data_IF_113170084611
#
_entry.id   IF_113170084611
#
_cell.length_a   1.000
_cell.length_b   1.000
_cell.length_c   1.000
_cell.angle_alpha   90.00
_cell.angle_beta   90.00
_cell.angle_gamma   90.00
#
_symmetry.space_group_name_H-M   'P 1'
#
loop_
_entity.id
_entity.type
_entity.pdbx_description
1 polymer ?
#
# COMPACT_ATOMS: atom_id res chain seq x y z
N UNK A 1 -26.94 70.72 -19.61
CA UNK A 1 -25.58 69.89 -19.48
C UNK A 1 -25.26 68.75 -18.94
N UNK A 2 -25.99 68.33 -18.40
CA UNK A 2 -25.67 66.54 -18.81
C UNK A 2 -24.11 65.83 -19.20
N UNK A 3 -23.78 65.38 -18.22
CA UNK A 3 -22.93 64.14 -18.48
C UNK A 3 -22.96 62.78 -17.74
N UNK A 4 -23.71 61.86 -19.12
CA UNK A 4 -23.70 60.90 -18.66
C UNK A 4 -22.76 59.83 -17.56
N UNK A 5 -23.48 59.37 -16.49
CA UNK A 5 -22.40 57.96 -15.92
C UNK A 5 -23.39 57.12 -16.73
N UNK A 6 -21.87 56.67 -17.11
CA UNK A 6 -22.38 54.69 -17.63
C UNK A 6 -21.79 53.88 -16.31
N UNK A 7 -23.25 53.06 -16.60
CA UNK A 7 -23.17 51.90 -16.03
C UNK A 7 -22.43 50.89 -16.11
N UNK A 8 -21.11 50.41 -16.30
CA UNK A 8 -20.81 49.14 -16.24
C UNK A 8 -22.13 47.95 -15.72
N UNK A 9 -22.90 46.77 -16.66
CA UNK A 9 -22.96 46.30 -16.21
C UNK A 9 -22.43 44.82 -16.46
N UNK A 10 -21.54 44.66 -15.20
CA UNK A 10 -20.75 43.73 -14.74
C UNK A 10 -22.18 42.01 -15.12
N UNK A 11 -21.96 41.41 -16.29
CA UNK A 11 -22.56 39.99 -16.51
C UNK A 11 -21.95 38.88 -15.72
N UNK A 12 -22.42 38.74 -14.56
CA UNK A 12 -22.44 37.68 -13.84
C UNK A 12 -22.83 36.40 -14.44
N UNK A 13 -22.25 36.13 -15.30
CA UNK A 13 -22.34 34.25 -15.93
C UNK A 13 -22.01 33.12 -14.90
N UNK A 14 -22.78 33.02 -13.75
CA UNK A 14 -22.77 31.80 -13.41
C UNK A 14 -22.93 30.80 -14.19
N UNK A 15 -21.47 30.63 -14.16
CA UNK A 15 -21.12 28.87 -15.25
C UNK A 15 -21.71 27.87 -14.18
N UNK A 16 -22.93 27.30 -13.76
CA UNK A 16 -23.80 26.60 -13.88
C UNK A 16 -22.49 25.31 -14.32
N UNK A 17 -21.61 24.61 -13.60
CA UNK A 17 -20.79 23.56 -13.99
C UNK A 17 -22.49 22.62 -13.54
N UNK A 18 -22.96 22.28 -14.33
CA UNK A 18 -23.78 21.06 -14.67
C UNK A 18 -23.20 19.67 -14.63
N UNK A 19 -23.12 18.89 -13.57
CA UNK A 19 -21.97 18.34 -13.15
C UNK A 19 -23.14 17.13 -13.54
N UNK A 20 -22.95 16.33 -15.32
CA UNK A 20 -23.93 15.72 -15.90
C UNK A 20 -23.19 14.04 -14.88
N UNK A 21 -23.67 14.08 -13.77
CA UNK A 21 -24.21 12.94 -12.89
C UNK A 21 -25.26 12.22 -14.51
N UNK A 22 -24.33 10.79 -15.09
CA UNK A 22 -25.50 9.90 -15.51
C UNK A 22 -26.20 9.89 -14.77
N UNK A 23 -27.51 9.95 -15.39
CA UNK A 23 -29.36 9.92 -15.01
C UNK A 23 -28.91 7.68 -14.49
N UNK A 24 -29.86 8.04 -13.74
CA UNK A 24 -29.95 6.86 -13.19
C UNK A 24 -30.75 5.86 -13.80
N UNK A 25 -30.00 4.91 -14.44
CA UNK A 25 -30.36 3.91 -15.84
C UNK A 25 -30.60 2.43 -14.74
N UNK A 26 -32.39 2.29 -15.06
CA UNK A 26 -33.22 1.17 -14.45
C UNK A 26 -31.92 -0.26 -14.78
N UNK A 27 -31.63 -0.40 -13.37
CA UNK A 27 -30.80 -1.97 -13.47
C UNK A 27 -31.41 -3.23 -14.50
N UNK A 28 -30.97 -4.28 -15.21
CA UNK A 28 -31.77 -5.18 -15.64
C UNK A 28 -31.74 -6.04 -14.99
N UNK A 29 -33.02 -6.73 -14.78
CA UNK A 29 -33.17 -8.09 -14.30
C UNK A 29 -32.94 -9.22 -15.26
N UNK A 30 -31.98 -8.94 -16.29
CA UNK A 30 -31.97 -10.23 -17.21
C UNK A 30 -30.28 -9.41 -17.47
N UNK A 31 -29.16 -9.93 -16.73
CA UNK A 31 -27.69 -9.75 -17.21
C UNK A 31 -27.22 -9.86 -18.85
N UNK A 32 -27.54 -8.75 -19.33
CA UNK A 32 -27.19 -8.47 -21.08
C UNK A 32 -26.70 -7.28 -21.11
N UNK A 33 -25.42 -7.36 -22.12
CA UNK A 33 -24.62 -6.59 -22.40
C UNK A 33 -24.99 -5.04 -23.00
N UNK A 34 -26.25 -5.18 -23.36
CA UNK A 34 -27.14 -4.43 -24.43
C UNK A 34 -27.61 -3.40 -23.29
N UNK A 35 -27.79 -3.93 -21.83
CA UNK A 35 -28.05 -2.75 -20.43
C UNK A 35 -27.14 -2.53 -19.73
N UNK A 36 -25.64 -3.27 -20.09
CA UNK A 36 -24.26 -3.13 -19.18
C UNK A 36 -24.29 -1.78 -18.62
N UNK A 37 -24.44 -1.12 -17.29
CA UNK A 37 -23.84 0.21 -17.21
C UNK A 37 -22.42 0.65 -17.17
N UNK A 38 -22.19 2.08 -18.27
CA UNK A 38 -20.58 1.98 -18.45
C UNK A 38 -20.29 2.77 -17.80
N UNK A 39 -19.29 1.98 -17.36
CA UNK A 39 -18.40 2.93 -15.98
C UNK A 39 -17.35 4.15 -17.11
N UNK A 40 -17.65 5.53 -16.85
CA UNK A 40 -15.97 6.38 -17.23
C UNK A 40 -14.88 6.21 -16.76
N UNK A 41 -13.62 5.55 -17.35
CA UNK A 41 -12.47 5.72 -17.20
C UNK A 41 -11.98 7.50 -16.59
N UNK A 42 -11.72 7.43 -15.65
CA UNK A 42 -11.11 8.31 -14.94
C UNK A 42 -9.74 8.81 -15.63
N UNK A 43 -8.90 10.14 -15.91
CA UNK A 43 -7.62 9.60 -15.94
C UNK A 43 -6.98 10.57 -14.93
N UNK A 44 -7.13 11.48 -13.69
CA UNK A 44 -6.91 11.47 -12.59
C UNK A 44 -6.85 10.58 -11.42
N UNK A 45 -6.27 10.91 -9.95
CA UNK A 45 -6.36 10.39 -8.58
C UNK A 45 -7.70 10.48 -8.33
N UNK A 46 -8.85 11.09 -8.53
CA UNK A 46 -10.38 11.43 -8.29
C UNK A 46 -11.18 10.52 -8.88
N UNK A 47 -12.50 10.26 -8.08
CA UNK A 47 -13.18 9.63 -8.99
C UNK A 47 -14.22 10.64 -8.80
N UNK A 48 -14.22 11.56 -10.16
CA UNK A 48 -14.61 12.79 -10.71
C UNK A 48 -16.23 12.16 -11.51
N UNK A 49 -15.81 11.08 -12.10
CA UNK A 49 -16.87 10.43 -13.11
C UNK A 49 -17.01 9.08 -12.22
N UNK A 50 -18.21 8.44 -12.29
CA UNK A 50 -18.76 7.14 -11.39
C UNK A 50 -19.60 6.76 -11.96
N UNK A 51 -20.48 5.47 -11.83
CA UNK A 51 -21.41 4.94 -12.18
C UNK A 51 -21.90 4.03 -11.10
N UNK A 52 -23.34 4.11 -10.86
CA UNK A 52 -23.87 3.84 -9.93
C UNK A 52 -24.36 2.35 -10.06
N UNK A 53 -24.42 1.61 -8.73
CA UNK A 53 -24.84 0.49 -9.13
C UNK A 53 -26.12 0.32 -7.62
N UNK A 54 -26.86 -0.87 -7.92
CA UNK A 54 -28.07 -1.49 -6.85
C UNK A 54 -28.35 -2.88 -6.67
N UNK A 55 -28.90 -3.50 -5.30
CA UNK A 55 -29.05 -4.63 -5.58
C UNK A 55 -30.46 -4.55 -6.06
N UNK A 56 -31.56 -3.44 -5.32
CA UNK A 56 -33.26 -3.60 -5.82
C UNK A 56 -33.37 -4.29 -7.05
N UNK A 57 -32.74 -3.80 -7.45
CA UNK A 57 -33.75 -4.50 -9.63
C UNK A 57 -32.78 -5.31 -10.30
N UNK A 58 -31.41 -5.89 -9.32
CA UNK A 58 -30.45 -6.49 -10.03
C UNK A 58 -31.10 -7.96 -10.45
N UNK A 59 -30.01 -8.50 -11.47
CA UNK A 59 -30.46 -9.96 -12.02
C UNK A 59 -29.92 -10.95 -11.33
N UNK A 60 -30.34 -12.47 -11.44
CA UNK A 60 -29.21 -13.11 -10.47
C UNK A 60 -28.55 -13.79 -12.29
N UNK A 61 -27.46 -14.42 -11.52
CA UNK A 61 -26.62 -14.67 -12.83
C UNK A 61 -26.66 -16.25 -12.86
N UNK A 62 -26.75 -16.42 -14.47
CA UNK A 62 -26.61 -17.30 -14.90
C UNK A 62 -25.51 -18.26 -14.34
N UNK A 63 -25.63 -20.23 -14.14
CA UNK A 63 -25.10 -20.89 -13.40
C UNK A 63 -23.68 -21.28 -14.06
N UNK A 64 -22.84 -21.03 -13.41
CA UNK A 64 -21.35 -21.71 -14.10
C UNK A 64 -19.98 -21.10 -14.25
N UNK A 65 -20.31 -19.47 -13.61
CA UNK A 65 -18.71 -18.77 -13.61
C UNK A 65 -17.44 -19.09 -12.74
N UNK A 66 -16.54 -18.67 -13.63
CA UNK A 66 -15.37 -20.12 -13.22
C UNK A 66 -14.56 -19.22 -11.84
N UNK A 67 -15.08 -18.64 -11.56
CA UNK A 67 -14.01 -17.38 -10.40
C UNK A 67 -14.16 -17.99 -9.11
N UNK A 68 -14.97 -19.62 -8.55
CA UNK A 68 -14.90 -20.15 -7.57
C UNK A 68 -16.27 -19.50 -6.65
N UNK A 69 -16.03 -19.85 -5.10
CA UNK A 69 -17.51 -19.20 -4.48
C UNK A 69 -16.78 -17.73 -4.42
N UNK A 70 -15.99 -16.82 -5.02
CA UNK A 70 -16.69 -15.13 -5.26
C UNK A 70 -17.63 -15.11 -5.95
N UNK A 71 -18.21 -15.70 -6.74
CA UNK A 71 -19.53 -15.97 -7.61
C UNK A 71 -20.99 -16.84 -6.90
N UNK A 72 -21.17 -16.59 -6.19
CA UNK A 72 -22.34 -17.59 -5.60
C UNK A 72 -23.57 -17.39 -6.83
N UNK A 73 -23.90 -17.86 -7.87
CA UNK A 73 -24.74 -18.32 -8.04
C UNK A 73 -26.16 -17.77 -8.13
N UNK A 74 -26.59 -17.61 -6.54
CA UNK A 74 -27.62 -17.34 -5.63
C UNK A 74 -27.91 -16.09 -5.41
N UNK A 75 -26.57 -14.99 -5.64
CA UNK A 75 -26.58 -13.83 -5.32
C UNK A 75 -27.01 -12.69 -6.50
N UNK A 76 -27.70 -11.57 -6.45
CA UNK A 76 -27.84 -10.41 -7.28
C UNK A 76 -26.99 -9.99 -7.96
N UNK A 77 -26.25 -9.72 -9.19
CA UNK A 77 -25.42 -8.73 -9.87
C UNK A 77 -25.75 -7.50 -10.27
N UNK A 78 -24.27 -6.58 -10.64
CA UNK A 78 -24.61 -5.36 -11.43
C UNK A 78 -23.52 -5.88 -12.68
N UNK A 79 -24.43 -5.68 -13.41
CA UNK A 79 -23.29 -5.79 -15.18
C UNK A 79 -22.79 -4.24 -15.66
N UNK A 80 -21.25 -3.85 -15.26
CA UNK A 80 -20.93 -2.61 -15.83
C UNK A 80 -20.00 -3.16 -17.12
N UNK A 81 -20.01 -1.74 -18.11
CA UNK A 81 -18.82 -2.42 -19.01
C UNK A 81 -18.04 -1.04 -19.21
N UNK A 82 -16.87 -1.10 -19.60
CA UNK A 82 -15.82 -0.04 -19.56
C UNK A 82 -14.71 -0.96 -20.78
N UNK A 83 -14.41 0.70 -21.58
CA UNK A 83 -13.26 0.94 -22.15
C UNK A 83 -11.99 0.53 -21.62
N UNK A 84 -10.63 0.24 -22.19
CA UNK A 84 -10.11 -0.38 -21.17
C UNK A 84 -8.71 1.34 -21.49
N UNK A 85 -8.64 1.89 -20.86
CA UNK A 85 -7.49 3.16 -21.25
C UNK A 85 -5.91 2.96 -21.17
N UNK A 86 -6.19 2.36 -20.13
CA UNK A 86 -4.60 1.75 -19.69
C UNK A 86 -4.25 0.41 -19.63
N UNK A 87 -3.11 -0.13 -19.35
CA UNK A 87 -3.17 -1.91 -19.20
C UNK A 87 -3.41 -2.12 -17.62
N UNK A 88 -3.89 -0.95 -16.83
CA UNK A 88 -4.10 -1.04 -15.23
C UNK A 88 -4.77 -0.03 -15.07
N UNK A 89 -6.11 -0.46 -14.12
CA UNK A 89 -7.18 0.13 -13.86
C UNK A 89 -7.18 0.07 -12.19
N UNK A 90 -7.64 1.14 -11.33
CA UNK A 90 -7.81 0.99 -10.10
C UNK A 90 -9.64 1.30 -10.31
N UNK A 91 -10.40 -0.10 -9.80
CA UNK A 91 -11.44 -0.29 -9.76
C UNK A 91 -12.19 0.03 -7.99
N UNK A 92 -13.04 0.95 -7.83
CA UNK A 92 -13.56 1.50 -6.56
C UNK A 92 -14.94 1.32 -6.16
N UNK A 93 -15.09 0.98 -5.24
CA UNK A 93 -16.89 0.91 -4.66
C UNK A 93 -16.51 2.22 -3.87
N UNK A 94 -17.65 2.77 -3.66
CA UNK A 94 -17.64 4.00 -2.06
C UNK A 94 -19.18 4.11 -2.26
N UNK A 95 -19.78 5.20 -1.06
CA UNK A 95 -20.82 5.50 -0.52
C UNK A 95 -21.58 4.37 -0.96
N UNK A 96 -21.09 3.20 -0.04
CA UNK A 96 -22.55 1.93 0.40
C UNK A 96 -23.07 2.11 1.26
N UNK A 97 -24.44 2.04 0.81
CA UNK A 97 -25.83 2.19 2.02
C UNK A 97 -26.86 1.12 1.52
N UNK A 98 -27.39 0.87 2.67
CA UNK A 98 -28.35 0.08 2.45
C UNK A 98 -29.65 0.84 3.72
N UNK A 99 -30.95 1.24 2.68
CA UNK A 99 -31.97 1.64 3.72
C UNK A 99 -32.66 0.73 4.67
N UNK A 100 -31.71 -0.32 5.42
CA UNK A 100 -32.45 -1.53 6.19
C UNK A 100 -31.35 -1.40 7.08
N UNK A 101 -30.18 -1.25 7.02
CA UNK A 101 -29.32 -1.53 8.15
C UNK A 101 -29.17 0.10 8.80
N UNK A 102 -29.09 -0.13 10.00
CA UNK A 102 -28.70 0.65 10.99
C UNK A 102 -27.34 1.64 10.75
N UNK A 103 -27.10 2.62 10.39
CA UNK A 103 -26.16 3.83 9.92
C UNK A 103 -24.64 3.13 11.16
N UNK A 104 -24.98 2.49 11.95
CA UNK A 104 -23.67 2.03 12.27
C UNK A 104 -22.96 0.46 11.97
N UNK A 105 -23.38 0.25 10.72
CA UNK A 105 -22.31 -0.72 10.60
C UNK A 105 -22.56 -0.58 8.73
N UNK A 106 -21.74 -0.56 8.11
CA UNK A 106 -21.58 -0.10 6.82
C UNK A 106 -20.46 -0.90 5.98
N UNK A 107 -20.15 -1.92 6.25
CA UNK A 107 -19.19 -2.94 6.10
C UNK A 107 -19.91 -4.10 5.13
N UNK A 108 -19.56 -3.68 3.71
CA UNK A 108 -20.21 -4.75 2.88
C UNK A 108 -18.89 -5.59 1.94
N UNK A 109 -19.31 -6.98 1.67
CA UNK A 109 -17.78 -7.75 0.69
C UNK A 109 -18.74 -7.97 -0.32
N UNK A 110 -17.29 -7.33 -1.34
CA UNK A 110 -18.12 -7.31 -2.90
C UNK A 110 -17.22 -8.31 -3.68
N UNK A 111 -17.90 -8.89 -4.69
CA UNK A 111 -17.27 -10.00 -4.97
C UNK A 111 -17.23 -9.27 -6.84
N UNK A 112 -16.31 -9.90 -7.44
CA UNK A 112 -17.04 -9.54 -8.94
C UNK A 112 -15.70 -10.74 -10.00
N UNK A 113 -16.18 -10.30 -10.96
CA UNK A 113 -15.36 -10.51 -12.14
C UNK A 113 -15.02 -9.42 -13.66
N UNK A 114 -14.26 -9.66 -14.23
CA UNK A 114 -13.98 -8.97 -15.37
C UNK A 114 -13.84 -9.84 -16.50
N UNK A 115 -14.75 -10.04 -17.83
CA UNK A 115 -14.90 -10.46 -18.74
C UNK A 115 -14.32 -9.35 -20.35
N UNK A 116 -13.14 -10.55 -21.03
CA UNK A 116 -13.10 -10.02 -22.31
C UNK A 116 -14.27 -9.73 -23.31
N UNK A 117 -15.43 -10.20 -23.20
CA UNK A 117 -16.83 -10.40 -24.04
C UNK A 117 -18.09 -10.43 -22.93
N UNK A 118 -19.31 -10.26 -23.75
CA UNK A 118 -20.42 -10.72 -23.25
C UNK A 118 -20.88 -12.09 -22.66
N UNK A 119 -19.93 -13.29 -22.94
CA UNK A 119 -20.02 -15.01 -22.96
C UNK A 119 -19.19 -15.08 -21.03
N UNK A 120 -20.47 -15.10 -20.58
CA UNK A 120 -20.33 -15.41 -18.91
C UNK A 120 -20.21 -16.84 -18.84
N UNK A 121 -19.97 -17.51 -19.40
CA UNK A 121 -19.57 -19.02 -19.78
C UNK A 121 -18.62 -19.37 -19.97
N UNK A 122 -17.50 -18.49 -20.02
CA UNK A 122 -15.72 -18.34 -20.43
C UNK A 122 -15.39 -18.14 -19.24
N UNK A 123 -14.46 -18.69 -19.10
CA UNK A 123 -13.28 -18.14 -17.61
C UNK A 123 -12.50 -16.76 -17.55
N UNK A 124 -13.56 -16.29 -16.78
CA UNK A 124 -13.30 -15.04 -16.28
C UNK A 124 -11.45 -14.55 -16.20
N UNK A 125 -11.42 -13.24 -17.14
CA UNK A 125 -9.91 -13.00 -16.93
C UNK A 125 -9.39 -12.40 -15.36
N UNK A 126 -10.37 -12.04 -15.26
CA UNK A 126 -9.85 -11.13 -13.68
C UNK A 126 -10.95 -11.63 -12.84
N UNK A 127 -10.53 -12.15 -11.61
CA UNK A 127 -11.48 -12.41 -10.42
C UNK A 127 -11.24 -11.29 -9.34
N UNK A 128 -12.17 -11.24 -8.31
CA UNK A 128 -11.67 -10.63 -7.26
C UNK A 128 -12.36 -10.55 -6.35
N UNK A 129 -12.54 -9.85 -4.99
CA UNK A 129 -13.06 -9.70 -3.59
C UNK A 129 -12.56 -9.13 -3.03
N UNK A 130 -13.51 -7.98 -2.28
CA UNK A 130 -12.99 -7.24 -0.93
C UNK A 130 -13.93 -6.99 0.02
N UNK A 131 -13.19 -6.49 1.18
CA UNK A 131 -14.55 -5.79 2.22
C UNK A 131 -14.19 -4.38 2.16
N UNK A 132 -15.63 -3.90 1.24
CA UNK A 132 -15.23 -2.16 1.89
C UNK A 132 -16.01 -2.25 2.97
N UNK A 133 -15.12 -1.25 3.63
CA UNK A 133 -15.26 -0.17 4.86
C UNK A 133 -15.43 0.95 4.95
N UNK A 134 -16.60 2.01 5.28
CA UNK A 134 -16.63 3.22 5.03
C UNK A 134 -17.37 4.02 6.92
N UNK A 135 -16.00 4.31 7.39
CA UNK A 135 -16.15 4.61 8.80
C UNK A 135 -17.65 5.42 9.09
N UNK A 136 -17.98 5.61 9.78
CA UNK A 136 -19.67 6.13 10.42
C UNK A 136 -19.34 7.81 10.06
N UNK A 137 -18.00 8.33 10.22
CA UNK A 137 -17.99 9.99 10.72
C UNK A 137 -17.50 10.44 8.81
N UNK A 138 -17.56 9.53 7.98
CA UNK A 138 -16.99 9.98 6.67
C UNK A 138 -15.57 10.49 6.58
N UNK A 139 -14.77 10.03 7.60
CA UNK A 139 -13.24 10.15 7.74
C UNK A 139 -12.97 9.15 7.25
N UNK A 140 -12.40 8.91 5.98
CA UNK A 140 -11.83 8.15 5.06
C UNK A 140 -11.64 6.85 6.01
N UNK A 141 -12.40 5.70 5.89
CA UNK A 141 -11.29 4.77 6.26
C UNK A 141 -10.68 4.36 4.99
N UNK A 142 -9.80 3.73 4.40
CA UNK A 142 -9.24 3.17 3.58
C UNK A 142 -10.17 2.48 2.43
N UNK A 143 -10.41 3.73 1.43
CA UNK A 143 -11.53 3.18 0.53
C UNK A 143 -10.69 2.51 -0.61
N UNK A 144 -10.56 0.92 -0.68
CA UNK A 144 -9.53 0.47 -1.20
C UNK A 144 -9.93 -0.01 -2.98
N UNK A 145 -8.71 0.39 -3.62
CA UNK A 145 -9.01 0.39 -4.81
C UNK A 145 -8.37 -1.25 -5.27
N UNK A 146 -9.17 -1.92 -5.73
CA UNK A 146 -9.26 -3.18 -6.52
C UNK A 146 -8.29 -2.97 -7.72
N UNK A 147 -6.75 -3.58 -7.80
CA UNK A 147 -6.01 -3.67 -9.59
C UNK A 147 -7.03 -4.39 -10.53
N UNK A 148 -7.27 -3.87 -11.42
CA UNK A 148 -8.14 -4.75 -12.51
C UNK A 148 -6.36 -4.65 -14.01
N UNK A 149 -5.47 -5.59 -14.39
CA UNK A 149 -4.14 -5.78 -15.09
C UNK A 149 -4.31 -6.68 -15.80
N UNK A 150 -3.29 -6.27 -16.91
CA UNK A 150 -3.19 -7.23 -18.09
C UNK A 150 -4.52 -6.86 -19.16
N UNK A 151 -4.67 -5.50 -19.20
CA UNK A 151 -6.13 -4.97 -20.09
C UNK A 151 -5.22 -4.57 -21.23
N UNK A 152 -6.28 -5.07 -22.05
CA UNK A 152 -5.22 -4.16 -23.47
C UNK A 152 -6.32 -2.78 -23.84
N UNK A 153 -5.45 -1.89 -23.98
CA UNK A 153 -5.93 -0.72 -23.85
C UNK A 153 -6.70 -0.61 -25.17
N UNK A 154 -7.85 0.17 -25.31
CA UNK A 154 -8.64 0.19 -26.60
C UNK A 154 -10.04 -0.82 -26.01
N UNK A 155 -9.71 -1.64 -25.54
CA UNK A 155 -10.48 -3.12 -25.42
C UNK A 155 -11.29 -2.94 -24.50
N UNK A 156 -13.05 -3.15 -25.09
CA UNK A 156 -13.68 -3.28 -24.06
C UNK A 156 -14.05 -4.09 -23.20
N UNK A 157 -14.60 -4.67 -22.15
CA UNK A 157 -14.35 -5.22 -20.91
C UNK A 157 -15.78 -5.20 -20.11
N UNK A 158 -16.29 -6.40 -19.46
CA UNK A 158 -17.88 -6.68 -18.98
C UNK A 158 -17.32 -6.77 -17.44
N UNK A 159 -17.40 -6.05 -16.48
CA UNK A 159 -17.15 -6.49 -15.07
C UNK A 159 -18.71 -6.40 -14.29
N UNK A 160 -18.50 -7.91 -13.79
CA UNK A 160 -19.83 -8.32 -12.96
C UNK A 160 -19.62 -8.22 -11.51
N UNK A 161 -20.31 -7.30 -10.62
CA UNK A 161 -20.12 -7.28 -9.51
C UNK A 161 -21.49 -7.56 -8.91
N UNK A 162 -21.01 -8.53 -7.62
CA UNK A 162 -21.99 -8.97 -6.18
C UNK A 162 -21.59 -8.47 -5.17
N UNK A 163 -22.93 -8.62 -4.24
CA UNK A 163 -22.16 -8.25 -3.00
C UNK A 163 -22.94 -9.46 -1.76
N UNK A 164 -22.05 -10.03 -1.01
CA UNK A 164 -21.96 -10.56 -0.30
C UNK A 164 -22.16 -9.67 1.32
N UNK A 165 -23.07 -10.18 2.56
CA UNK A 165 -23.61 -9.44 3.75
C UNK A 165 -22.44 -10.59 4.20
N UNK A 166 -21.43 -10.21 4.78
CA UNK A 166 -20.63 -10.80 5.63
C UNK A 166 -21.17 -10.89 7.00
N UNK A 167 -21.95 -10.47 7.37
CA UNK A 167 -22.91 -10.14 8.88
C UNK A 167 -24.46 -10.98 8.31
N UNK A 168 -24.45 -11.97 8.04
CA UNK A 168 -26.01 -12.28 8.90
C UNK A 168 -26.50 -12.19 9.79
N UNK A 169 -27.12 -10.59 10.15
CA UNK A 169 -27.70 -10.51 11.65
C UNK A 169 -29.38 -10.94 11.19
N UNK A 170 -29.45 -11.87 12.29
CA UNK A 170 -30.93 -12.39 12.76
C UNK A 170 -31.18 -13.07 11.11
N UNK A 171 -30.08 -13.79 10.28
CA UNK A 171 -30.80 -14.37 9.06
C UNK A 171 -31.75 -13.89 8.16
N UNK A 172 -31.54 -12.58 8.14
CA UNK A 172 -31.83 -11.54 7.16
C UNK A 172 -30.99 -11.27 6.47
N UNK A 173 -31.33 -11.56 4.88
CA UNK A 173 -30.54 -11.09 3.32
C UNK A 173 -30.71 -9.61 3.48
N UNK A 174 -30.03 -8.70 3.88
CA UNK A 174 -30.01 -7.40 3.49
C UNK A 174 -29.54 -6.84 2.33
N UNK A 175 -29.33 -7.31 1.52
CA UNK A 175 -28.68 -7.58 0.17
C UNK A 175 -29.54 -6.66 -0.77
N UNK A 176 -30.77 -6.85 -0.90
CA UNK A 176 -31.63 -6.52 -2.05
C UNK A 176 -31.58 -5.08 -2.27
N UNK A 177 -30.91 -4.05 -1.01
CA UNK A 177 -31.33 -2.68 -0.81
C UNK A 177 -30.06 -1.92 -0.61
N UNK A 178 -29.02 -2.51 -1.48
CA UNK A 178 -27.95 -2.32 -1.27
C UNK A 178 -27.48 -1.43 -2.51
N UNK A 179 -26.96 0.17 -2.48
CA UNK A 179 -27.00 0.93 -2.93
C UNK A 179 -25.34 1.38 -2.95
N UNK A 180 -24.65 1.72 -4.54
CA UNK A 180 -23.33 1.90 -4.51
C UNK A 180 -22.90 2.93 -5.72
N UNK A 181 -21.73 3.94 -5.30
CA UNK A 181 -20.97 3.87 -6.32
C UNK A 181 -19.89 3.08 -6.74
N UNK A 182 -19.22 3.07 -8.28
CA UNK A 182 -18.31 2.35 -8.60
C UNK A 182 -17.58 3.44 -9.59
N UNK A 183 -16.64 3.56 -9.56
CA UNK A 183 -15.16 4.14 -10.36
C UNK A 183 -14.38 3.54 -10.78
N UNK A 184 -13.73 3.80 -11.85
CA UNK A 184 -12.56 3.17 -12.50
C UNK A 184 -11.57 4.03 -13.08
N UNK A 185 -10.36 3.95 -12.95
CA UNK A 185 -9.56 5.00 -12.69
C UNK A 185 -8.16 4.36 -14.01
N UNK A 186 -7.88 4.73 -14.85
CA UNK A 186 -6.88 4.56 -15.73
C UNK A 186 -5.46 4.67 -14.90
N UNK A 187 -4.18 3.39 -14.62
CA UNK A 187 -3.07 3.85 -14.03
C UNK A 187 -2.44 3.40 -15.37
N UNK A 188 -1.85 4.58 -15.96
CA UNK A 188 -0.67 4.32 -16.97
C UNK A 188 0.45 3.93 -15.97
N UNK A 189 0.78 3.63 -14.86
CA UNK A 189 2.24 3.29 -13.52
C UNK A 189 0.98 2.88 -12.36
N UNK A 190 1.36 1.43 -12.18
CA UNK A 190 0.97 1.20 -10.67
C UNK A 190 0.88 2.17 -9.43
N UNK A 191 0.00 1.88 -9.07
CA UNK A 191 -0.73 2.96 -8.07
C UNK A 191 0.87 3.28 -6.61
N UNK A 192 1.48 2.04 -6.70
CA UNK A 192 2.91 2.09 -5.74
C UNK A 192 3.56 1.34 -7.02
N UNK A 193 5.03 2.20 -7.10
CA UNK A 193 5.87 1.05 -8.39
C UNK A 193 7.02 0.86 -6.88
N UNK A 194 6.98 -0.56 -7.09
CA UNK A 194 8.52 -0.90 -6.54
C UNK A 194 8.78 -1.56 -7.63
N UNK A 195 10.30 -1.47 -7.93
CA UNK A 195 11.14 -1.92 -8.43
C UNK A 195 11.96 -2.84 -7.88
N UNK A 196 11.42 -4.59 -8.07
CA UNK A 196 12.78 -5.50 -7.23
C UNK A 196 13.92 -5.58 -7.50
N UNK A 197 14.89 -5.87 -6.51
CA UNK A 197 16.23 -5.81 -7.24
C UNK A 197 16.67 -7.05 -8.09
N UNK A 198 16.13 -7.06 -9.35
CA UNK A 198 15.98 -8.52 -10.32
C UNK A 198 17.95 -9.50 -10.66
N UNK A 199 18.46 -8.49 -9.98
CA UNK A 199 19.96 -9.00 -10.03
C UNK A 199 20.13 -9.98 -8.99
N UNK A 200 19.81 -9.46 -7.82
CA UNK A 200 20.08 -10.38 -5.96
C UNK A 200 21.72 -10.37 -6.01
N UNK A 201 22.48 -10.21 -6.90
CA UNK A 201 23.73 -10.55 -6.55
C UNK A 201 24.41 -9.18 -6.52
N UNK A 202 24.05 -8.27 -6.56
CA UNK A 202 24.13 -6.80 -7.14
C UNK A 202 23.51 -5.40 -6.01
N UNK A 203 22.60 -6.16 -4.87
CA UNK A 203 22.24 -5.52 -3.54
C UNK A 203 23.03 -4.34 -2.69
N UNK A 204 24.11 -4.62 -2.71
CA UNK A 204 24.88 -3.62 -2.15
C UNK A 204 25.14 -2.19 -3.59
N UNK A 205 25.52 -2.76 -4.68
CA UNK A 205 25.36 -1.42 -5.34
C UNK A 205 24.17 -0.57 -5.77
N UNK A 206 22.85 -1.61 -6.12
CA UNK A 206 21.42 -1.13 -6.14
C UNK A 206 21.55 -0.17 -4.61
N UNK A 207 21.52 -0.29 -3.74
CA UNK A 207 21.00 0.02 -2.13
C UNK A 207 21.53 1.53 -2.35
N UNK A 208 22.99 1.89 -3.00
CA UNK A 208 23.83 2.93 -2.61
C UNK A 208 23.14 3.60 -3.61
N UNK A 209 22.94 2.81 -4.99
CA UNK A 209 22.49 4.26 -5.99
C UNK A 209 20.72 4.70 -5.49
N UNK A 210 20.18 3.88 -5.04
CA UNK A 210 18.49 4.02 -5.05
C UNK A 210 18.34 4.33 -3.90
N UNK A 211 18.75 4.56 -2.61
CA UNK A 211 18.47 4.55 -1.40
C UNK A 211 19.31 5.37 -0.50
N UNK A 212 20.64 5.21 -0.73
CA UNK A 212 21.61 6.15 0.07
C UNK A 212 22.40 7.33 -0.89
N UNK A 213 21.34 8.63 -0.62
CA UNK A 213 21.72 9.75 -0.93
C UNK A 213 22.94 10.61 -0.44
N UNK A 214 23.58 11.07 -1.10
CA UNK A 214 24.35 12.10 -0.52
C UNK A 214 25.49 12.91 -1.35
N UNK A 215 25.14 14.16 -1.01
CA UNK A 215 26.20 15.35 -2.20
C UNK A 215 28.18 14.97 -1.52
N UNK A 216 27.79 13.91 -0.38
CA UNK A 216 29.69 13.80 -0.45
C UNK A 216 29.63 12.83 -0.66
N UNK A 217 30.90 12.13 -1.11
CA UNK A 217 31.74 10.86 -1.64
C UNK A 217 32.00 9.83 0.47
N UNK A 218 31.81 9.00 0.09
CA UNK A 218 32.24 8.26 1.49
C UNK A 218 31.44 8.68 3.11
N UNK A 219 30.78 9.15 2.64
CA UNK A 219 29.47 9.21 4.22
C UNK A 219 29.10 7.88 4.40
N UNK A 220 28.78 7.09 3.23
CA UNK A 220 28.29 5.67 3.64
C UNK A 220 29.34 4.51 3.23
N UNK A 221 28.70 3.25 3.90
CA UNK A 221 30.12 2.53 3.93
C UNK A 221 29.42 0.94 4.47
N UNK A 222 30.17 -0.12 4.31
CA UNK A 222 29.92 -1.37 5.14
C UNK A 222 28.13 -1.81 4.80
N UNK A 223 27.98 -1.55 3.59
CA UNK A 223 26.25 -2.14 2.56
C UNK A 223 26.68 -3.46 2.95
N UNK A 224 25.47 -4.23 3.35
CA UNK A 224 25.36 -5.42 3.91
C UNK A 224 23.86 -5.98 4.37
N UNK A 225 23.15 -6.69 2.97
CA UNK A 225 22.04 -7.08 3.05
C UNK A 225 21.81 -8.39 2.86
N UNK A 226 21.16 -9.25 3.48
CA UNK A 226 20.80 -10.82 3.81
C UNK A 226 19.63 -10.78 4.01
N UNK A 227 18.55 -12.07 3.07
CA UNK A 227 17.72 -12.71 3.52
C UNK A 227 17.51 -14.68 3.60
N UNK A 228 17.04 -14.60 4.86
CA UNK A 228 16.56 -16.00 5.00
C UNK A 228 18.37 -16.59 5.56
N UNK A 229 18.98 -17.68 5.06
CA UNK A 229 20.21 -18.63 4.78
C UNK A 229 21.78 -17.49 4.03
N UNK A 230 20.99 -16.64 3.17
CA UNK A 230 21.52 -15.50 2.81
C UNK A 230 22.23 -16.22 1.02
N UNK A 231 21.68 -17.59 0.86
CA UNK A 231 21.77 -17.98 -0.23
C UNK A 231 21.27 -16.72 -1.53
N UNK A 232 20.25 -16.15 -1.37
CA UNK A 232 19.97 -15.01 -2.13
C UNK A 232 18.69 -16.00 -3.18
N UNK A 233 17.92 -16.83 -2.82
CA UNK A 233 16.78 -17.50 -3.46
C UNK A 233 15.49 -17.01 -3.48
N UNK A 234 15.18 -15.53 -3.75
CA UNK A 234 14.22 -14.83 -3.46
C UNK A 234 14.52 -13.50 -3.04
N UNK A 235 13.73 -12.60 -4.04
CA UNK A 235 13.84 -11.14 -3.91
C UNK A 235 13.19 -10.14 -2.60
N UNK A 236 14.16 -10.20 -1.85
CA UNK A 236 13.60 -9.58 -0.53
C UNK A 236 13.40 -7.81 -0.19
N UNK A 237 14.15 -7.11 -1.12
CA UNK A 237 14.21 -6.08 -0.98
C UNK A 237 13.96 -4.92 -2.73
N UNK A 238 13.56 -3.93 -2.46
CA UNK A 238 13.05 -2.88 -3.55
C UNK A 238 13.10 -2.13 -3.47
N UNK A 239 12.68 -0.55 -4.74
CA UNK A 239 12.86 0.39 -4.73
C UNK A 239 11.46 1.24 -4.85
N UNK A 240 10.76 1.20 -3.90
CA UNK A 240 9.48 1.99 -4.17
C UNK A 240 9.20 3.88 -4.44
N UNK A 241 8.47 4.08 -5.21
CA UNK A 241 7.93 5.00 -5.69
C UNK A 241 6.25 5.09 -5.42
N UNK A 242 6.09 6.06 -4.42
CA UNK A 242 4.44 5.96 -4.45
C UNK A 242 3.58 6.79 -5.56
N UNK A 243 4.34 7.52 -6.43
CA UNK A 243 3.91 8.05 -7.82
C UNK A 243 2.54 8.93 -7.29
N UNK A 244 1.43 8.52 -7.97
CA UNK A 244 -0.38 8.86 -7.59
C UNK A 244 -1.08 8.08 -6.83
N UNK A 245 -0.20 7.45 -5.82
CA UNK A 245 -1.22 6.87 -4.62
C UNK A 245 -0.93 7.73 -3.27
N UNK A 246 -1.94 6.79 -2.43
CA UNK A 246 -2.24 7.57 -1.26
C UNK A 246 -1.20 6.78 -0.24
N UNK A 247 0.12 6.54 -1.04
CA UNK A 247 0.56 5.42 -0.14
C UNK A 247 1.68 6.61 0.71
N UNK A 248 1.63 5.87 2.70
CA UNK A 248 2.28 7.05 3.26
C UNK A 248 3.48 7.57 2.92
N UNK A 249 4.42 6.55 2.18
CA UNK A 249 5.79 7.30 2.52
C UNK A 249 6.09 7.65 0.45
N UNK A 250 6.66 8.71 0.66
CA UNK A 250 6.93 9.16 -1.03
C UNK A 250 7.80 8.66 -1.91
N UNK A 251 9.12 7.55 -1.60
CA UNK A 251 10.01 6.90 -2.11
C UNK A 251 10.60 6.17 -1.25
N UNK A 252 11.44 5.46 -1.18
CA UNK A 252 12.62 4.97 -0.38
C UNK A 252 12.94 3.06 -0.85
N UNK A 253 12.67 2.25 0.10
CA UNK A 253 13.24 1.07 0.06
C UNK A 253 11.95 0.39 0.70
N UNK A 254 11.69 -0.86 0.05
CA UNK A 254 10.44 -2.00 0.57
C UNK A 254 11.78 -3.00 1.01
N UNK A 255 11.42 -4.01 2.64
CA UNK A 255 12.34 -5.05 2.85
C UNK A 255 11.04 -5.83 3.71
N UNK A 256 11.24 -6.96 2.67
CA UNK A 256 10.16 -8.33 2.97
C UNK A 256 10.82 -9.90 3.48
N UNK A 257 10.23 -10.04 4.25
CA UNK A 257 10.31 -11.53 4.36
C UNK A 257 10.13 -12.54 3.62
N UNK A 258 8.79 -11.82 2.38
CA UNK A 258 8.84 -12.65 1.49
C UNK A 258 9.12 -12.00 0.07
N UNK A 259 9.40 -12.56 -0.98
CA UNK A 259 9.34 -12.08 -2.36
C UNK A 259 8.89 -10.81 -3.25
N UNK A 260 9.18 -9.87 -3.17
CA UNK A 260 8.74 -8.21 -3.74
C UNK A 260 8.20 -8.66 -4.98
N UNK A 261 9.12 -8.97 -5.75
CA UNK A 261 8.63 -9.69 -7.28
C UNK A 261 7.54 -10.20 -7.37
N UNK A 262 7.05 -11.26 -6.69
CA UNK A 262 6.10 -11.83 -5.93
C UNK A 262 4.37 -10.73 -6.29
N UNK A 263 4.89 -9.75 -4.59
CA UNK A 263 3.57 -9.06 -4.42
C UNK A 263 3.66 -7.81 -5.35
N UNK A 264 4.36 -7.36 -6.29
CA UNK A 264 4.45 -7.00 -7.47
C UNK A 264 3.09 -6.98 -8.82
N UNK A 265 3.33 -8.50 -8.96
CA UNK A 265 2.35 -8.93 -9.97
C UNK A 265 1.03 -9.48 -9.89
N UNK A 266 0.62 -9.36 -10.36
CA UNK A 266 -0.99 -9.66 -10.68
C UNK A 266 -1.13 -10.92 -10.82
N UNK A 267 0.17 -11.75 -10.52
CA UNK A 267 0.07 -13.42 -10.80
C UNK A 267 -0.59 -13.82 -10.11
N UNK A 268 -0.93 -15.15 -10.49
CA UNK A 268 -2.09 -16.73 -9.99
C UNK A 268 -2.07 -16.67 -8.40
N UNK A 269 -2.31 -16.42 -7.99
CA UNK A 269 -2.31 -16.91 -6.46
C UNK A 269 -2.00 -18.23 -5.57
N UNK A 270 -2.62 -19.17 -6.53
CA UNK A 270 -1.86 -20.32 -6.64
C UNK A 270 0.09 -20.41 -7.18
N UNK A 271 -0.02 -20.11 -7.72
CA UNK A 271 2.00 -20.36 -7.38
C UNK A 271 2.52 -19.44 -5.96
N UNK A 272 1.93 -18.74 -5.58
CA UNK A 272 2.41 -18.33 -3.98
C UNK A 272 2.23 -18.80 -3.34
N UNK A 273 1.40 -19.94 -2.97
CA UNK A 273 1.24 -21.41 -2.13
C UNK A 273 2.44 -21.93 -2.11
N UNK A 274 3.15 -22.38 -3.50
CA UNK A 274 4.10 -22.94 -3.76
C UNK A 274 5.34 -22.59 -2.88
N UNK A 275 5.64 -21.30 -2.86
CA UNK A 275 7.18 -20.96 -2.28
C UNK A 275 7.00 -20.52 -1.22
N UNK A 276 8.10 -21.24 0.01
CA UNK A 276 8.19 -21.05 1.79
C UNK A 276 9.09 -19.64 1.33
N UNK A 277 9.28 -19.04 1.69
CA UNK A 277 10.76 -18.34 2.41
C UNK A 277 11.79 -19.17 3.41
N UNK A 278 12.62 -19.43 2.85
CA UNK A 278 14.01 -20.18 3.94
C UNK A 278 13.70 -19.95 5.25
N UNK A 279 13.59 -20.89 6.26
CA UNK A 279 13.72 -20.79 7.68
C UNK A 279 14.86 -20.40 8.04
N UNK A 280 15.99 -19.29 8.53
CA UNK A 280 16.85 -18.98 8.99
C UNK A 280 16.50 -19.19 10.75
N UNK A 281 17.86 -19.13 11.38
CA UNK A 281 17.66 -18.81 12.96
C UNK A 281 18.71 -18.19 13.29
N UNK A 282 18.83 -16.87 12.49
CA UNK A 282 20.24 -16.58 11.95
C UNK A 282 20.42 -15.06 12.31
N UNK A 283 20.01 -14.08 12.57
CA UNK A 283 20.15 -12.25 12.93
C UNK A 283 20.20 -12.50 14.70
N UNK A 284 21.03 -12.08 15.30
CA UNK A 284 21.23 -12.22 16.47
C UNK A 284 20.58 -10.86 17.12
N UNK A 285 19.99 -9.73 16.30
CA UNK A 285 19.72 -8.64 16.51
C UNK A 285 17.85 -9.02 16.69
N UNK A 286 17.55 -9.65 15.44
CA UNK A 286 16.00 -10.21 15.33
C UNK A 286 16.15 -11.25 16.59
N UNK A 287 16.90 -12.55 16.91
CA UNK A 287 16.78 -13.10 18.20
C UNK A 287 16.20 -12.75 19.03
N UNK A 288 17.13 -11.66 19.60
CA UNK A 288 17.34 -10.89 20.89
C UNK A 288 15.81 -10.16 20.55
N UNK A 289 15.52 -9.02 19.61
CA UNK A 289 14.37 -8.81 19.79
C UNK A 289 12.70 -9.58 19.92
N UNK A 290 12.70 -11.14 19.28
CA UNK A 290 12.03 -12.50 19.94
C UNK A 290 12.23 -12.38 21.42
N UNK A 291 12.66 -12.22 21.86
CA UNK A 291 12.53 -12.11 23.92
C UNK A 291 12.23 -11.08 24.21
N UNK A 292 12.59 -10.02 23.67
CA UNK A 292 11.94 -8.61 23.95
C UNK A 292 10.17 -8.70 23.86
N UNK A 293 9.65 -9.41 23.04
CA UNK A 293 7.91 -9.73 22.95
C UNK A 293 7.74 -10.27 24.33
N UNK A 294 6.56 -9.49 24.68
CA UNK A 294 5.97 -10.05 26.16
C UNK A 294 5.22 -11.52 25.73
N UNK A 295 5.26 -12.27 26.49
CA UNK A 295 5.10 -13.87 26.22
C UNK A 295 5.66 -14.50 25.60
N UNK A 296 7.03 -14.49 24.93
CA UNK A 296 7.33 -14.81 23.68
C UNK A 296 8.63 -15.85 24.91
N UNK A 297 8.66 -17.07 25.08
CA UNK A 297 10.02 -17.68 25.70
C UNK A 297 10.92 -18.15 25.27
N UNK A 298 10.67 -18.61 23.72
CA UNK A 298 11.62 -19.59 22.80
C UNK A 298 11.95 -18.78 21.59
N UNK A 299 12.94 -19.17 21.46
CA UNK A 299 13.31 -18.67 19.77
C UNK A 299 12.69 -19.62 19.03
N UNK A 300 12.44 -18.60 17.98
CA UNK A 300 11.77 -19.62 16.98
C UNK A 300 12.56 -19.34 15.66
N UNK A 301 12.95 -20.75 14.25
CA UNK A 301 12.92 -20.28 13.67
C UNK A 301 12.21 -18.81 12.37
N UNK A 302 12.83 -17.99 11.55
CA UNK A 302 11.72 -17.02 10.79
C UNK A 302 12.23 -17.13 9.84
N UNK A 303 11.94 -16.65 8.64
CA UNK A 303 11.76 -15.60 7.78
C UNK A 303 12.83 -14.69 7.76
N UNK A 304 13.61 -14.02 7.76
CA UNK A 304 14.04 -12.76 7.84
C UNK A 304 14.84 -12.00 6.50
N UNK A 305 15.26 -10.69 6.71
CA UNK A 305 15.54 -9.90 5.91
C UNK A 305 16.16 -8.47 6.49
N UNK A 306 17.32 -8.51 6.23
CA UNK A 306 18.17 -7.38 7.11
C UNK A 306 18.63 -6.45 5.83
N UNK A 307 18.97 -5.17 6.24
CA UNK A 307 19.76 -3.98 5.57
C UNK A 307 20.92 -3.62 6.91
N UNK A 308 22.51 -3.19 6.41
CA UNK A 308 22.65 -2.46 7.63
C UNK A 308 23.33 -2.27 6.57
N UNK A 309 24.18 -0.83 7.22
CA UNK A 309 24.86 -0.09 6.40
C UNK A 309 25.83 0.82 7.75
N UNK A 310 26.95 1.05 7.13
CA UNK A 310 27.36 2.59 8.19
C UNK A 310 27.39 3.89 7.49
N UNK A 311 27.32 5.11 8.31
CA UNK A 311 27.45 6.18 7.99
C UNK A 311 28.38 7.23 9.01
N UNK A 312 28.29 8.35 8.34
CA UNK A 312 29.25 9.37 9.29
C UNK A 312 27.81 10.42 9.22
N UNK A 313 27.71 10.95 10.66
CA UNK A 313 26.53 11.93 10.77
C UNK A 313 26.90 13.04 10.38
N UNK A 314 26.10 13.48 9.66
CA UNK A 314 26.28 15.20 9.37
C UNK A 314 25.10 16.06 10.08
N UNK A 315 24.24 15.81 11.07
CA UNK A 315 23.18 16.31 11.73
C UNK A 315 23.46 15.71 13.08
N UNK A 316 22.32 16.48 13.82
CA UNK A 316 22.95 15.95 15.57
C UNK A 316 21.48 15.31 15.69
N UNK A 317 20.74 15.19 14.49
CA UNK A 317 19.13 14.21 15.18
C UNK A 317 18.98 13.12 14.03
N UNK A 318 18.83 11.91 14.44
CA UNK A 318 18.22 11.34 13.52
C UNK A 318 17.24 11.02 13.41
N UNK A 319 16.06 10.98 12.19
CA UNK A 319 14.88 11.13 12.42
C UNK A 319 14.79 10.08 11.08
N UNK A 320 13.61 8.94 11.18
CA UNK A 320 13.68 8.26 10.28
C UNK A 320 12.30 7.42 10.75
N UNK A 321 11.46 8.06 9.40
CA UNK A 321 9.94 7.40 9.38
C UNK A 321 9.90 5.75 8.46
N UNK A 322 9.23 4.95 9.40
CA UNK A 322 8.76 3.51 8.29
C UNK A 322 7.70 3.54 8.34
N UNK A 323 6.94 2.56 7.17
CA UNK A 323 5.74 1.79 7.69
C UNK A 323 5.82 0.37 8.00
N UNK A 324 5.08 -0.01 8.97
CA UNK A 324 5.55 -0.90 9.47
C UNK A 324 3.95 -1.89 8.69
N UNK A 325 4.14 -2.77 7.79
CA UNK A 325 3.05 -3.67 6.88
C UNK A 325 3.07 -4.88 7.14
N UNK A 326 1.93 -5.72 7.18
CA UNK A 326 1.92 -7.04 6.90
C UNK A 326 0.84 -7.46 6.00
N UNK A 327 0.92 -8.58 5.86
CA UNK A 327 -0.65 -10.13 5.81
C UNK A 327 -0.35 -11.10 6.26
N UNK A 328 -1.52 -11.46 6.15
CA UNK A 328 -1.84 -12.61 7.47
C UNK A 328 -3.09 -13.05 8.05
N UNK A 329 -3.17 -13.67 8.83
CA UNK A 329 -3.91 -13.66 10.01
C UNK A 329 -3.54 -12.41 11.44
N UNK A 330 -4.57 -12.04 12.13
CA UNK A 330 -3.97 -11.24 13.43
C UNK A 330 -3.56 -12.85 14.34
N UNK A 331 -2.47 -12.21 15.04
CA UNK A 331 -1.75 -13.20 16.05
C UNK A 331 -0.77 -13.89 15.37
N UNK A 332 -0.12 -13.22 14.17
CA UNK A 332 0.62 -14.06 13.39
C UNK A 332 2.18 -13.15 14.19
N UNK A 333 3.14 -13.83 14.18
CA UNK A 333 4.39 -13.38 14.73
C UNK A 333 5.10 -12.75 13.60
N UNK A 334 4.79 -11.25 13.75
CA UNK A 334 5.83 -10.43 12.90
C UNK A 334 6.27 -9.45 13.47
N UNK A 335 7.48 -9.30 12.88
CA UNK A 335 8.26 -8.34 13.97
C UNK A 335 9.30 -7.49 13.41
N UNK A 336 9.40 -6.24 13.50
CA UNK A 336 10.84 -5.17 13.02
C UNK A 336 11.60 -4.93 14.25
N UNK A 337 12.61 -4.02 13.72
CA UNK A 337 13.40 -3.51 14.73
C UNK A 337 14.73 -2.74 13.28
N UNK A 338 14.78 -1.69 14.04
CA UNK A 338 15.80 -0.49 13.43
C UNK A 338 17.22 -0.57 14.26
N UNK A 339 17.98 -0.69 13.95
CA UNK A 339 18.71 -0.58 15.27
C UNK A 339 19.94 0.64 15.00
N UNK A 340 20.27 1.47 16.04
CA UNK A 340 21.34 1.97 15.80
C UNK A 340 22.70 1.76 16.51
N UNK A 341 23.94 1.68 16.47
CA UNK A 341 25.39 1.56 16.70
C UNK A 341 25.86 2.63 17.07
N UNK A 342 26.81 3.32 17.57
CA UNK A 342 27.46 3.76 18.38
C UNK A 342 28.74 3.30 17.51
N UNK A 343 29.66 3.41 16.53
CA UNK A 343 30.59 2.74 16.10
C UNK A 343 32.02 3.34 17.02
N UNK A 344 31.74 3.98 18.27
CA UNK A 344 33.06 4.88 18.97
C UNK A 344 32.67 4.29 20.04
N UNK A 345 31.67 3.98 20.69
CA UNK A 345 31.30 3.83 21.62
C UNK A 345 30.80 1.72 21.82
N UNK A 346 30.44 1.61 20.57
CA UNK A 346 29.47 0.55 20.37
C UNK A 346 28.50 0.09 21.07
N UNK A 347 28.02 1.06 21.64
CA UNK A 347 26.49 1.26 22.27
C UNK A 347 25.93 1.12 21.34
N UNK A 348 24.78 -0.24 21.37
CA UNK A 348 23.71 -0.44 20.43
C UNK A 348 22.39 -0.50 21.00
N UNK A 349 21.12 0.02 20.59
CA UNK A 349 19.89 0.10 20.39
C UNK A 349 18.95 0.21 19.57
N UNK A 350 17.66 -0.63 19.86
CA UNK A 350 16.55 -0.29 18.90
C UNK A 350 15.77 0.99 19.09
N UNK A 351 15.92 1.41 18.15
CA UNK A 351 15.34 3.04 18.54
C UNK A 351 13.72 2.80 17.39
N UNK A 352 13.26 1.41 16.85
CA UNK A 352 11.64 1.24 16.31
C UNK A 352 10.59 0.23 17.44
N UNK A 353 10.09 1.55 18.16
CA UNK A 353 9.60 1.34 19.29
C UNK A 353 7.86 1.64 18.91
N UNK A 354 6.75 0.64 19.56
CA UNK A 354 5.56 1.30 19.53
C UNK A 354 5.28 2.49 20.13
N UNK A 355 4.96 3.68 19.36
CA UNK A 355 4.70 5.17 19.84
C UNK A 355 4.54 5.15 21.04
N UNK A 356 4.99 6.31 22.19
CA UNK A 356 4.62 6.22 23.47
C UNK A 356 4.81 4.51 24.53
N UNK A 357 5.30 4.50 24.17
CA UNK A 357 5.64 2.92 24.84
C UNK A 357 6.72 2.49 24.59
N UNK A 358 8.19 1.38 25.82
CA UNK A 358 9.33 0.88 25.16
C UNK A 358 9.29 -0.44 24.46
N UNK A 359 7.98 -0.52 24.13
CA UNK A 359 7.79 -2.26 23.31
C UNK A 359 8.33 -2.42 22.01
N UNK A 360 8.33 -3.48 22.05
CA UNK A 360 9.27 -3.74 19.83
C UNK A 360 8.15 -3.74 18.96
N UNK A 361 8.36 -3.58 18.19
CA UNK A 361 7.29 -3.52 16.78
C UNK A 361 7.08 -5.12 17.05
N UNK A 362 5.52 -5.40 17.28
CA UNK A 362 5.05 -6.83 17.05
C UNK A 362 3.57 -6.23 16.67
N UNK A 363 3.35 -7.09 15.96
CA UNK A 363 1.87 -7.71 15.05
C UNK A 363 1.33 -7.25 16.17
N UNK A 364 0.73 -7.91 17.15
CA UNK A 364 -0.40 -7.70 17.78
C UNK A 364 0.18 -6.75 19.29
N UNK A 365 1.28 -6.33 19.11
CA UNK A 365 1.88 -4.80 20.22
C UNK A 365 1.29 -3.94 19.11
N UNK A 366 1.29 -3.73 18.38
CA UNK A 366 0.50 -2.53 17.11
C UNK A 366 -0.90 -2.65 17.21
N UNK A 367 -1.02 -3.24 16.99
CA UNK A 367 -2.83 -3.90 16.98
C UNK A 367 -3.25 -3.02 18.31
N UNK A 368 -3.14 -3.55 19.69
CA UNK A 368 -3.42 -3.40 20.73
C UNK A 368 -3.27 -1.89 21.15
N UNK A 369 -2.38 -1.73 20.41
CA UNK A 369 -2.05 0.09 20.36
C UNK A 369 -2.77 0.84 19.60
N UNK A 370 -3.08 -0.16 18.57
CA UNK A 370 -4.00 0.86 17.57
C UNK A 370 -4.74 -0.10 16.56
N UNK A 371 -6.12 -0.04 16.93
CA UNK A 371 -6.54 -1.39 17.38
C UNK A 371 -7.22 -1.24 15.71
N UNK A 372 -7.23 0.34 15.52
CA UNK A 372 -7.71 0.66 13.65
C UNK A 372 -7.54 -0.08 12.64
N UNK A 373 -5.52 -0.29 13.32
CA UNK A 373 -5.64 -1.75 12.15
C UNK A 373 -5.80 -3.10 12.51
N UNK A 374 -6.60 -3.13 13.39
CA UNK A 374 -6.54 -5.00 13.81
C UNK A 374 -8.10 -5.12 13.26
N UNK A 375 -8.52 -4.84 11.86
CA UNK A 375 -9.71 -5.19 11.05
C UNK A 375 -9.47 -5.36 9.37
N UNK A 376 -10.04 -6.62 9.20
CA UNK A 376 -10.53 -7.67 9.62
C UNK A 376 -10.19 -8.86 9.37
N UNK A 377 -10.16 -9.96 10.24
CA UNK A 377 -10.24 -11.35 10.20
C UNK A 377 -10.66 -12.06 8.76
N UNK A 378 -9.92 -12.49 8.22
CA UNK A 378 -10.62 -13.77 6.99
C UNK A 378 -11.72 -12.93 6.21
N UNK A 379 -10.66 -12.88 4.53
CA UNK A 379 -11.19 -13.28 3.25
C UNK A 379 -10.84 -12.95 2.41
N UNK A 380 -9.91 -13.87 1.13
CA UNK A 380 -8.91 -13.94 0.84
C UNK A 380 -9.18 -12.79 -0.79
N UNK A 381 -8.19 -12.05 -0.56
CA UNK A 381 -7.36 -10.69 -1.39
C UNK A 381 -6.64 -12.45 -2.23
N UNK A 382 -7.62 -12.67 -3.23
CA UNK A 382 -6.99 -13.40 -4.31
C UNK A 382 -6.20 -12.90 -5.11
N UNK A 383 -5.94 -11.93 -5.56
CA UNK A 383 -5.38 -11.63 -6.40
C UNK A 383 -4.20 -10.12 -6.43
N UNK A 384 -4.23 -9.90 -5.31
CA UNK A 384 -3.20 -8.18 -4.94
C UNK A 384 -2.74 -8.34 -3.45
N UNK A 385 -1.47 -8.42 -2.68
CA UNK A 385 -0.44 -8.05 -1.66
C UNK A 385 -0.18 -6.77 -1.72
N UNK A 386 -0.07 -5.68 -3.11
CA UNK A 386 0.31 -4.37 -2.64
C UNK A 386 -1.21 -4.10 -2.02
N UNK A 387 -1.99 -4.01 -1.78
CA UNK A 387 -3.20 -3.47 -1.17
C UNK A 387 -3.02 -4.12 0.06
N UNK A 388 -3.01 -5.41 0.02
CA UNK A 388 -2.84 -5.87 1.64
C UNK A 388 -1.75 -5.35 2.17
N UNK A 389 -0.68 -4.84 1.76
CA UNK A 389 0.49 -3.56 2.33
C UNK A 389 -0.17 -2.26 2.75
N UNK A 390 -0.42 -1.93 1.97
CA UNK A 390 -0.95 -0.77 2.05
C UNK A 390 -2.52 -0.75 3.04
N UNK A 391 -3.36 -1.88 3.02
CA UNK A 391 -4.01 -1.85 4.39
C UNK A 391 -3.62 -1.51 5.86
N UNK A 392 -2.90 -2.59 5.99
CA UNK A 392 -2.55 -2.75 7.57
C UNK A 392 -1.41 -1.86 7.46
N UNK A 393 -1.05 -0.34 7.02
CA UNK A 393 -0.10 0.27 7.30
C UNK A 393 -0.14 1.78 8.64
N UNK A 394 0.92 2.01 8.62
CA UNK A 394 0.62 3.49 9.58
C UNK A 394 2.01 3.88 9.48
N UNK A 395 2.73 4.83 9.42
CA UNK A 395 3.98 5.71 9.54
C UNK A 395 4.07 5.79 11.19
N UNK A 396 5.50 5.18 11.11
CA UNK A 396 5.88 5.35 12.74
C UNK A 396 7.18 5.60 12.44
N UNK A 397 7.57 6.78 13.32
CA UNK A 397 8.46 7.61 14.00
C UNK A 397 9.75 6.68 14.45
N UNK A 398 10.80 6.39 14.09
CA UNK A 398 11.56 5.89 15.58
C UNK A 398 12.03 6.90 16.47
N UNK A 399 12.12 6.19 18.00
CA UNK A 399 12.70 7.41 18.86
C UNK A 399 13.41 8.64 18.57
N UNK A 400 13.37 9.61 19.17
CA UNK A 400 14.26 10.66 18.73
C UNK A 400 15.64 10.33 19.12
N UNK A 401 16.76 10.37 18.34
CA UNK A 401 18.14 9.81 18.33
C UNK A 401 18.90 10.87 18.24
N UNK A 402 19.90 11.50 19.34
CA UNK A 402 20.75 12.68 19.20
C UNK A 402 21.83 11.87 18.87
N UNK A 403 22.90 11.94 17.79
CA UNK A 403 24.18 12.33 17.20
C UNK A 403 24.63 12.98 17.47
N UNK A 404 26.10 12.59 17.49
CA UNK A 404 27.39 13.21 17.43
C UNK A 404 27.87 13.42 16.55
N UNK A 405 28.07 14.75 15.59
CA UNK A 405 28.09 15.20 14.15
C UNK A 405 29.67 14.45 14.27
N UNK A 406 30.16 13.91 12.98
CA UNK A 406 31.41 13.40 12.38
C UNK A 406 31.90 12.34 12.83
N UNK A 407 30.92 12.07 13.57
CA UNK A 407 31.05 10.52 14.45
C UNK A 407 30.36 9.29 13.66
N UNK A 408 31.03 8.05 13.19
CA UNK A 408 30.84 6.87 12.55
C UNK A 408 29.52 6.37 13.27
N UNK A 409 28.29 5.90 12.47
CA UNK A 409 27.43 5.08 13.45
C UNK A 409 27.37 3.80 12.55
N UNK A 410 25.92 2.94 12.48
CA UNK A 410 25.61 1.51 12.30
C UNK A 410 24.40 1.87 11.96
N UNK A 411 23.53 1.87 10.64
CA UNK A 411 21.97 1.33 11.03
C UNK A 411 21.94 0.60 10.36
N UNK A 412 21.12 -0.66 11.03
CA UNK A 412 20.56 -2.53 10.61
C UNK A 412 19.00 -2.12 10.76
N UNK A 413 18.32 -2.44 9.64
CA UNK A 413 16.85 -2.38 9.42
C UNK A 413 16.55 -4.38 9.62
N UNK A 414 15.41 -4.76 10.15
CA UNK A 414 15.17 -5.59 10.07
C UNK A 414 13.78 -6.42 10.07
N UNK A 415 13.73 -7.15 9.66
CA UNK A 415 11.79 -7.52 9.38
C UNK A 415 12.15 -9.22 9.19
N UNK A 416 10.94 -9.97 10.81
CA UNK A 416 11.07 -11.41 10.81
C UNK A 416 9.14 -11.78 10.62
N UNK A 417 9.72 -12.85 10.25
CA UNK A 417 8.67 -13.46 10.48
C UNK A 417 8.49 -15.30 10.63
N UNK A 418 7.64 -15.64 11.81
CA UNK A 418 8.24 -17.08 12.10
C UNK A 418 7.42 -17.65 10.52
N UNK A 419 5.98 -17.70 10.56
CA UNK A 419 5.68 -17.81 9.57
C UNK A 419 6.36 -17.73 7.96
N UNK A 420 6.49 -19.00 7.16
CA UNK A 420 7.02 -19.35 6.05
C UNK A 420 6.55 -19.12 4.98
N UNK A 421 4.87 -19.16 4.59
CA UNK A 421 4.59 -18.60 3.62
C UNK A 421 4.35 -17.60 2.96
N UNK A 422 4.74 -17.41 1.38
CA UNK A 422 4.86 -16.05 1.06
C UNK A 422 3.76 -15.36 1.22
N UNK A 423 2.48 -15.77 1.11
CA UNK A 423 1.27 -14.99 1.45
C UNK A 423 0.65 -14.25 2.75
N UNK A 424 1.98 -14.30 3.92
CA UNK A 424 2.24 -14.77 5.09
C UNK A 424 3.07 -13.59 5.54
N UNK A 425 3.90 -12.83 4.47
CA UNK A 425 4.87 -11.95 4.81
C UNK A 425 4.65 -10.41 5.58
N UNK A 426 5.74 -10.03 6.27
CA UNK A 426 5.86 -8.35 6.58
C UNK A 426 6.28 -7.55 5.76
N UNK A 427 6.73 -6.46 5.57
CA UNK A 427 6.99 -5.47 5.24
C UNK A 427 7.52 -4.52 5.67
N UNK A 428 8.67 -3.58 5.66
CA UNK A 428 8.87 -2.70 6.30
C UNK A 428 9.57 -1.55 5.09
N UNK A 429 8.49 -0.53 4.55
CA UNK A 429 8.84 0.54 3.77
C UNK A 429 9.68 1.98 4.87
N UNK A 430 11.01 2.55 4.35
CA UNK A 430 11.56 3.27 4.87
C UNK A 430 11.94 4.28 4.01
N UNK A 431 11.32 5.30 4.19
CA UNK A 431 11.37 6.55 3.04
C UNK A 431 13.25 6.67 2.60
N UNK A 432 13.75 7.20 1.78
CA UNK A 432 15.00 7.78 1.14
C UNK A 432 15.83 8.23 2.12
N UNK A 433 16.66 7.46 2.56
CA UNK A 433 17.66 7.97 3.77
C UNK A 433 18.59 9.02 3.24
N UNK A 434 18.13 10.40 3.30
CA UNK A 434 19.08 11.52 3.17
C UNK A 434 19.66 12.42 3.98
N UNK A 435 20.83 12.55 4.29
CA UNK A 435 21.28 13.31 4.88
C UNK A 435 22.13 14.83 4.33
N UNK A 436 21.07 16.04 5.15
CA UNK A 436 21.54 17.57 4.54
C UNK A 436 22.21 17.81 5.42
N UNK A 437 23.04 18.86 5.62
CA UNK A 437 23.81 19.61 6.56
C UNK A 437 22.35 20.29 6.87
N UNK A 438 22.84 20.72 8.55
CA UNK A 438 21.46 21.60 8.74
C UNK A 438 21.99 23.35 8.03
N UNK A 439 21.23 23.71 7.34
CA UNK A 439 21.71 25.19 7.34
C UNK A 439 22.47 26.40 7.70
N UNK A 440 23.57 25.96 7.53
CA UNK A 440 24.59 27.12 8.23
C UNK A 440 24.77 28.13 7.72
N UNK A 441 24.33 29.41 8.16
CA UNK A 441 24.21 30.80 7.43
C UNK A 441 25.70 31.02 7.69
N UNK A 442 26.17 30.65 6.42
CA UNK A 442 27.34 30.65 5.89
C UNK A 442 27.23 31.09 4.28
N UNK A 443 27.15 32.27 3.68
CA UNK A 443 27.66 32.74 2.78
C UNK A 443 29.02 32.38 1.79
N UNK A 444 28.76 30.61 1.53
CA UNK A 444 29.84 30.43 0.34
C UNK A 444 29.71 31.00 -0.88
N UNK A 445 30.79 30.72 -1.04
CA UNK A 445 31.02 31.94 -2.60
C UNK A 445 30.48 30.33 -3.41
N UNK A 446 31.12 30.07 -3.91
CA UNK A 446 30.59 28.21 -4.71
C UNK A 446 29.28 27.70 -3.74
N UNK A 447 28.51 27.60 -4.81
CA UNK A 447 27.04 26.81 -4.53
C UNK A 447 27.49 25.55 -4.32
N UNK A 448 28.14 24.86 -3.82
CA UNK A 448 28.51 23.30 -3.44
C UNK A 448 28.31 23.10 -2.03
N UNK A 449 27.93 22.27 -2.11
CA UNK A 449 27.61 21.28 -0.08
C UNK A 449 28.95 21.26 0.43
N UNK A 450 28.90 21.50 1.37
CA UNK A 450 30.25 21.32 2.72
C UNK A 450 30.41 19.72 2.69
N UNK A 451 31.39 18.95 1.97
CA UNK A 451 31.75 17.62 2.14
C UNK A 451 33.18 17.65 3.41
N UNK A 452 33.15 17.13 4.32
CA UNK A 452 33.99 16.65 5.29
C UNK A 452 35.44 16.44 4.69
N UNK A 453 36.39 16.93 4.32
CA UNK A 453 37.82 16.73 3.68
C UNK A 453 37.99 17.22 2.55
N UNK A 454 37.13 18.27 2.48
CA UNK A 454 37.15 18.83 0.92
C UNK A 454 37.94 20.11 1.48
N UNK A 455 38.82 20.73 0.67
CA UNK A 455 39.13 22.45 1.54
C UNK A 455 38.21 23.60 0.92
N UNK A 456 37.87 24.12 1.72
CA UNK A 456 36.20 25.64 1.37
C UNK A 456 37.14 26.64 1.53
N UNK A 457 36.88 27.64 1.11
CA UNK A 457 36.60 29.37 0.83
C UNK A 457 36.22 29.72 1.91
N UNK A 458 35.82 30.17 3.04
CA UNK A 458 35.11 30.75 3.68
C UNK A 458 35.15 32.15 3.41
N UNK A 459 34.45 33.06 3.07
CA UNK A 459 34.55 34.84 3.11
C UNK A 459 33.58 34.84 4.66
N UNK A 460 34.36 35.40 5.54
CA UNK A 460 33.83 36.09 6.23
C UNK A 460 32.91 37.21 5.93
N UNK A 461 31.48 37.47 5.98
CA UNK A 461 30.64 38.60 5.96
C UNK A 461 30.99 39.79 6.73
N UNK A 462 32.01 40.61 6.63
CA UNK A 462 31.87 42.20 6.71
C UNK A 462 30.75 42.87 7.11
#
# INVERSE_FOLDING_TARGET
MRFKKILYYTLFLSVLLVCFGVQAQSLDPDLNCENAVEIPVNTGVDCVQYARGSFEHAGMLPLGLTCGRAVDSRQKKNLFRFRAAAETHLFRVFDARSDVLPETRTSFFFTGAVYTDCNFDSPAKICFAFLNSESIDGSASNTEHMVLSELVVGQEYYLVLGADTVIRYNNIDYNNDLRFKVCLRAAEVPYVQIEANDAMTENVDWVEEKFLYSDCDNIFSNIRFQAGDGQNDFNSIGYFNKNNSTFLLEKGIALSTTDLSMNLSAANFSDRFQQNSPSWTGDADLNALQLEIPGQQQLQPSATAVLEFDFIALNEQLDIDYVFSWTGWIGEFQYLGIWLTDLTTQNKQNIARVPGTNLPIHQELVIDNYPELGSPEIIPLWNNPLIYWMLNSKVFPTKPTVLTVGRKYRLKFGVGNIERYAIRGIAMFIQDFEQQLNDVELSIVDQADLCTGKPWLIKANT
#
